data_IF_520309761528
#
_entry.id   IF_520309761528
#
_cell.length_a   1.000
_cell.length_b   1.000
_cell.length_c   1.000
_cell.angle_alpha   90.00
_cell.angle_beta   90.00
_cell.angle_gamma   90.00
#
_symmetry.space_group_name_H-M   'P 1'
#
loop_
_entity.id
_entity.type
_entity.pdbx_description
1 polymer ?
#
# COMPACT_ATOMS: atom_id res chain seq x y z
N UNK A 1 7.31 8.04 -4.01
CA UNK A 1 6.04 8.10 -4.89
C UNK A 1 5.38 6.11 -4.55
N UNK A 2 6.43 5.31 -4.22
CA UNK A 2 5.19 3.92 -3.85
C UNK A 2 5.08 4.42 -1.91
N UNK A 3 5.75 5.01 -1.31
CA UNK A 3 5.89 5.10 0.17
C UNK A 3 4.30 6.37 0.31
N UNK A 4 3.68 6.78 -0.71
CA UNK A 4 2.54 6.99 -0.23
C UNK A 4 1.55 6.33 -0.15
N UNK A 5 1.57 5.29 -0.65
CA UNK A 5 1.10 3.82 -1.23
C UNK A 5 0.86 2.90 -0.57
N UNK A 6 2.01 2.34 0.03
CA UNK A 6 2.41 1.00 0.23
C UNK A 6 3.17 1.14 1.88
N UNK A 7 2.93 2.35 2.06
CA UNK A 7 3.39 2.72 3.64
C UNK A 7 2.30 2.19 4.77
N UNK A 8 2.14 1.36 6.07
CA UNK A 8 1.39 1.45 6.81
C UNK A 8 1.40 2.60 7.92
N UNK A 9 1.31 3.43 7.34
CA UNK A 9 0.88 4.72 8.31
C UNK A 9 -0.44 4.48 9.36
N UNK A 10 -0.29 4.29 10.51
CA UNK A 10 -1.52 4.08 11.32
C UNK A 10 -2.23 5.40 11.01
N UNK A 11 -2.47 5.98 10.98
CA UNK A 11 -3.94 6.77 10.68
C UNK A 11 -4.19 6.30 9.31
N UNK A 12 -3.41 6.20 8.53
CA UNK A 12 -3.87 5.59 7.06
C UNK A 12 -4.78 4.75 7.31
N UNK A 13 -4.21 3.20 7.74
CA UNK A 13 -5.13 2.06 7.65
C UNK A 13 -5.91 2.38 8.82
N UNK A 14 -6.23 2.58 9.96
CA UNK A 14 -7.56 2.79 10.88
C UNK A 14 -8.63 3.75 10.38
N UNK A 15 -8.01 4.42 8.64
CA UNK A 15 -9.19 5.35 8.54
C UNK A 15 -10.25 4.91 7.77
N UNK A 16 -11.49 5.11 7.77
CA UNK A 16 -12.79 4.45 7.12
C UNK A 16 -12.81 4.51 6.07
N UNK A 17 -12.07 5.81 4.99
CA UNK A 17 -11.91 5.62 3.28
C UNK A 17 -10.09 5.32 3.11
N UNK A 18 -9.55 4.73 3.76
CA UNK A 18 -8.09 4.29 3.51
C UNK A 18 -8.54 3.88 2.44
N UNK A 19 -9.05 2.86 1.77
CA UNK A 19 -9.48 2.46 0.50
C UNK A 19 -9.40 3.46 -0.54
N UNK A 20 -10.45 4.47 -0.63
CA UNK A 20 -10.50 5.54 -1.62
C UNK A 20 -9.17 6.41 -1.61
N UNK A 21 -8.80 6.55 -0.59
CA UNK A 21 -7.36 7.68 -0.30
C UNK A 21 -6.48 6.95 -1.12
N UNK A 22 -5.64 5.53 -1.08
CA UNK A 22 -5.27 4.76 -1.90
C UNK A 22 -5.28 5.25 -3.12
N UNK A 23 -6.64 4.52 -3.30
CA UNK A 23 -6.91 4.78 -5.01
C UNK A 23 -7.12 5.85 -5.38
N UNK A 24 -6.96 7.09 -4.18
CA UNK A 24 -7.00 8.46 -5.16
C UNK A 24 -5.34 9.38 -5.50
N UNK A 25 -4.66 8.71 -4.58
CA UNK A 25 -3.42 8.55 -4.84
C UNK A 25 -2.95 8.03 -5.96
N UNK A 26 -3.56 6.74 -5.93
CA UNK A 26 -2.84 5.85 -7.21
C UNK A 26 -2.97 6.29 -8.94
N UNK A 27 -4.37 6.88 -8.29
CA UNK A 27 -4.93 7.39 -9.67
C UNK A 27 -4.00 8.92 -10.10
N UNK A 28 -3.88 9.87 -8.87
CA UNK A 28 -3.14 10.78 -9.17
C UNK A 28 -1.79 10.49 -9.93
N UNK A 29 -0.85 9.79 -8.92
CA UNK A 29 0.21 9.36 -9.71
C UNK A 29 0.37 8.64 -11.41
N UNK A 30 -0.48 7.29 -11.30
CA UNK A 30 -0.92 7.16 -12.64
C UNK A 30 -0.85 8.38 -13.72
N UNK A 31 -2.06 9.58 -13.59
CA UNK A 31 -2.19 10.20 -14.01
C UNK A 31 -0.74 10.79 -14.09
N UNK A 32 -0.23 11.85 -13.44
CA UNK A 32 1.20 12.78 -13.38
C UNK A 32 2.15 11.82 -14.10
N UNK A 33 2.26 10.58 -14.38
CA UNK A 33 3.51 9.52 -14.59
C UNK A 33 3.42 9.28 -16.11
N UNK A 34 2.26 9.72 -16.44
CA UNK A 34 1.40 9.00 -18.02
C UNK A 34 1.35 6.78 -17.68
N UNK A 35 1.29 6.68 -16.44
CA UNK A 35 1.14 5.00 -16.46
C UNK A 35 -0.28 4.78 -16.00
N UNK A 36 0.02 3.52 -16.52
CA UNK A 36 -1.62 2.61 -15.82
C UNK A 36 -1.65 2.53 -14.46
N UNK A 37 -2.74 2.70 -13.66
CA UNK A 37 -3.18 2.60 -12.40
C UNK A 37 -2.92 1.78 -12.21
N UNK A 38 -3.30 0.62 -12.45
CA UNK A 38 -3.35 -0.97 -11.87
C UNK A 38 -1.33 -1.27 -11.77
N UNK A 39 -0.70 -1.25 -12.71
CA UNK A 39 0.50 -1.37 -12.65
C UNK A 39 0.95 -0.72 -11.25
N UNK A 40 0.72 0.82 -10.91
CA UNK A 40 1.27 1.48 -9.42
C UNK A 40 0.68 0.25 -8.68
N UNK A 41 -0.46 0.33 -8.64
CA UNK A 41 -1.75 -0.78 -7.18
C UNK A 41 -0.81 -2.19 -7.56
N UNK A 42 -0.40 -3.09 -8.50
CA UNK A 42 0.04 -4.44 -8.41
C UNK A 42 1.47 -4.38 -7.63
N UNK A 43 2.13 -3.28 -8.07
CA UNK A 43 3.85 -3.20 -7.67
C UNK A 43 3.62 -2.77 -6.34
N UNK A 44 2.95 -1.74 -6.08
CA UNK A 44 2.56 -1.35 -4.16
C UNK A 44 2.43 -2.61 -3.68
N UNK A 45 1.43 -3.57 -4.25
CA UNK A 45 0.41 -4.63 -3.52
C UNK A 45 1.78 -5.68 -3.31
N UNK A 46 2.52 -6.20 -4.68
CA UNK A 46 3.30 -7.32 -4.11
C UNK A 46 4.77 -6.47 -3.04
N UNK A 47 4.83 -5.34 -3.27
CA UNK A 47 6.16 -4.65 -2.51
C UNK A 47 5.29 -4.89 -0.75
N UNK A 48 4.25 -4.16 -0.39
CA UNK A 48 3.56 -4.45 0.78
C UNK A 48 3.63 -6.21 1.59
N UNK A 49 2.99 -6.71 0.33
CA UNK A 49 3.68 -8.21 0.59
C UNK A 49 5.01 -8.65 0.94
N UNK A 50 5.53 -7.91 0.29
CA UNK A 50 6.83 -8.72 0.47
C UNK A 50 7.91 -8.17 1.78
N UNK A 51 7.19 -6.91 2.56
CA UNK A 51 7.44 -5.90 3.85
C UNK A 51 6.97 -7.24 4.92
N UNK A 52 5.60 -6.92 4.94
CA UNK A 52 5.37 -8.73 5.65
C UNK A 52 6.14 -9.97 5.64
N UNK A 53 6.57 -10.20 4.51
CA UNK A 53 7.67 -11.73 4.41
C UNK A 53 8.71 -11.11 5.66
N UNK A 54 9.02 -10.08 5.03
CA UNK A 54 10.60 -9.63 5.78
C UNK A 54 10.67 -8.96 7.37
N UNK A 55 9.14 -8.40 7.81
CA UNK A 55 8.67 -8.27 9.15
C UNK A 55 8.44 -9.92 9.81
N UNK A 56 7.93 -10.31 8.78
CA UNK A 56 7.92 -12.12 9.53
C UNK A 56 9.45 -12.93 10.55
N UNK A 57 10.28 -12.41 9.23
CA UNK A 57 12.07 -13.05 9.35
C UNK A 57 12.63 -12.24 10.34
N UNK A 58 12.20 -10.99 10.47
CA UNK A 58 13.10 -10.36 11.46
C UNK A 58 12.19 -10.53 12.84
N UNK A 59 11.41 -11.33 12.94
CA UNK A 59 10.78 -11.23 14.44
C UNK A 59 9.81 -9.84 14.79
N UNK A 60 9.84 -9.17 13.63
CA UNK A 60 9.04 -8.21 13.87
C UNK A 60 7.15 -8.02 13.95
N UNK A 61 6.76 -7.24 13.88
CA UNK A 61 4.93 -7.27 13.95
C UNK A 61 4.66 -6.89 12.34
N UNK A 62 3.94 -8.12 11.77
CA UNK A 62 3.59 -7.72 10.13
C UNK A 62 2.33 -6.62 10.39
N UNK A 63 1.73 -7.24 11.15
CA UNK A 63 0.13 -6.42 11.07
C UNK A 63 -0.14 -5.53 10.59
N UNK A 64 0.72 -3.93 10.77
CA UNK A 64 0.29 -2.90 9.70
C UNK A 64 0.40 -3.10 8.38
N UNK A 65 1.27 -3.84 7.90
CA UNK A 65 1.49 -4.30 6.52
C UNK A 65 0.39 -5.36 5.89
N UNK A 66 0.84 -6.68 7.26
CA UNK A 66 -1.04 -7.22 6.47
C UNK A 66 -2.54 -6.60 6.14
N UNK A 67 -2.59 -5.16 7.27
CA UNK A 67 -3.65 -4.52 6.89
C UNK A 67 -3.53 -3.69 5.70
N UNK A 68 -2.71 -3.27 5.60
CA UNK A 68 -2.02 -2.75 4.14
C UNK A 68 -2.69 -3.10 3.07
N UNK A 69 -2.25 -4.66 3.12
CA UNK A 69 -2.69 -5.48 1.78
C UNK A 69 -3.56 -5.72 1.42
N UNK A 70 -4.45 -6.40 2.85
CA UNK A 70 -6.11 -6.17 2.92
C UNK A 70 -6.70 -4.97 2.04
N UNK A 71 -6.36 -3.93 1.85
CA UNK A 71 -6.63 -2.54 2.02
C UNK A 71 -6.67 -2.88 0.29
N UNK A 72 -5.70 -2.76 0.35
CA UNK A 72 -5.30 -2.61 -1.59
C UNK A 72 -5.95 -4.46 -1.95
N UNK A 73 -6.43 -5.10 -1.48
CA UNK A 73 -7.01 -6.19 -2.50
C UNK A 73 -8.05 -5.89 -2.86
#
# INVERSE_FOLDING_TARGET
>A
MGAFIRNPLQELIRHKDAKNIIETRTNLFARNLNLEASRIKDWSYVQALLAVCWMIEDEQDPKPYLKLVEIMA
#
